data_IF_282737616169
#
_entry.id   IF_282737616169
#
_cell.length_a   1.000
_cell.length_b   1.000
_cell.length_c   1.000
_cell.angle_alpha   90.00
_cell.angle_beta   90.00
_cell.angle_gamma   90.00
#
_symmetry.space_group_name_H-M   'P 1'
#
loop_
_entity.id
_entity.type
_entity.pdbx_description
1 polymer ?
#
# COMPACT_ATOMS: atom_id res chain seq x y z
N UNK A 1 -47.16 3.08 8.11
CA UNK A 1 -46.62 2.99 9.45
C UNK A 1 -46.03 1.78 9.89
N UNK A 2 -44.71 1.94 9.62
CA UNK A 2 -43.75 0.57 9.31
C UNK A 2 -42.92 0.49 10.53
N UNK A 3 -43.51 -0.55 11.15
CA UNK A 3 -42.76 -0.97 13.00
C UNK A 3 -41.81 -1.26 12.76
N UNK A 4 -40.43 -0.41 13.71
CA UNK A 4 -38.90 -1.01 13.84
C UNK A 4 -38.98 -2.26 14.56
N UNK A 5 -38.18 -3.14 12.92
CA UNK A 5 -38.26 -4.47 13.80
C UNK A 5 -37.16 -4.75 14.72
N UNK A 6 -36.87 -6.23 15.33
CA UNK A 6 -36.76 -6.11 16.53
C UNK A 6 -34.62 -6.11 16.30
N UNK A 7 -34.12 -5.34 17.21
CA UNK A 7 -33.07 -5.11 17.23
C UNK A 7 -32.06 -5.89 18.43
N UNK A 8 -31.73 -7.51 17.73
CA UNK A 8 -31.22 -8.28 18.35
C UNK A 8 -29.87 -7.80 18.78
N UNK A 9 -29.70 -6.76 20.01
CA UNK A 9 -28.38 -6.35 20.57
C UNK A 9 -27.80 -7.54 21.16
N UNK A 10 -26.91 -8.58 20.88
CA UNK A 10 -26.38 -9.60 20.73
C UNK A 10 -24.94 -9.26 20.94
N UNK A 11 -24.53 -8.28 21.96
CA UNK A 11 -23.07 -7.75 22.64
C UNK A 11 -22.24 -8.85 22.40
N UNK A 12 -21.81 -9.38 21.17
CA UNK A 12 -20.54 -10.43 21.14
C UNK A 12 -19.11 -9.43 21.35
N UNK A 13 -18.61 -9.78 22.70
CA UNK A 13 -17.42 -8.99 22.80
C UNK A 13 -16.31 -9.70 22.37
N UNK A 14 -15.77 -9.81 21.03
CA UNK A 14 -14.27 -10.72 20.16
C UNK A 14 -13.32 -9.82 21.01
N UNK A 15 -12.94 -10.92 21.88
CA UNK A 15 -11.53 -10.26 22.40
C UNK A 15 -10.02 -9.97 21.84
N UNK A 16 -10.01 -8.74 20.93
CA UNK A 16 -9.09 -8.51 20.58
C UNK A 16 -8.19 -7.34 21.60
N UNK A 17 -6.60 -7.96 22.04
CA UNK A 17 -6.10 -7.05 22.75
C UNK A 17 -4.78 -7.17 22.11
N UNK A 18 -3.73 -6.00 22.87
CA UNK A 18 -2.52 -5.38 22.01
C UNK A 18 -1.56 -6.32 20.87
N UNK A 19 -1.51 -7.36 20.74
CA UNK A 19 -1.07 -7.81 20.00
C UNK A 19 -2.01 -9.49 19.32
N UNK A 20 -3.42 -9.06 18.98
CA UNK A 20 -4.42 -10.11 18.27
C UNK A 20 -4.33 -9.75 16.71
N UNK A 21 -4.80 -10.47 15.64
CA UNK A 21 -5.60 -10.58 14.34
C UNK A 21 -6.93 -10.40 14.54
N UNK A 22 -7.19 -9.49 13.67
CA UNK A 22 -8.80 -9.48 13.15
C UNK A 22 -9.00 -10.65 12.02
N UNK A 23 -10.48 -10.85 12.16
CA UNK A 23 -10.87 -12.01 10.83
C UNK A 23 -11.74 -11.83 10.76
N UNK A 24 -12.71 -11.71 9.39
CA UNK A 24 -13.94 -11.69 8.80
C UNK A 24 -14.34 -12.84 7.76
N UNK A 25 -15.02 -13.81 8.05
CA UNK A 25 -15.26 -14.55 6.81
C UNK A 25 -16.85 -14.65 6.52
N UNK A 26 -17.48 -14.82 5.04
CA UNK A 26 -18.46 -15.60 5.02
C UNK A 26 -18.61 -16.36 3.97
N UNK A 27 -19.98 -17.18 4.03
CA UNK A 27 -20.38 -18.38 3.10
C UNK A 27 -20.98 -18.14 1.92
N UNK A 28 -21.42 -18.91 1.24
CA UNK A 28 -21.53 -18.71 -0.11
C UNK A 28 -22.68 -17.77 -0.77
N UNK A 29 -23.71 -17.51 0.57
CA UNK A 29 -24.35 -16.60 0.41
C UNK A 29 -25.16 -15.08 0.92
N UNK A 30 -24.60 -15.26 1.99
CA UNK A 30 -24.54 -13.88 2.76
C UNK A 30 -24.41 -12.63 2.12
N UNK A 31 -25.40 -11.55 1.44
CA UNK A 31 -24.92 -10.33 0.87
C UNK A 31 -24.98 -9.10 1.80
N UNK A 32 -24.07 -8.65 1.54
CA UNK A 32 -23.97 -6.89 2.38
C UNK A 32 -23.18 -6.25 1.96
N UNK A 33 -22.53 -5.49 3.33
CA UNK A 33 -21.51 -4.41 3.28
C UNK A 33 -21.04 -4.56 4.86
N UNK A 34 -19.32 -4.46 4.61
CA UNK A 34 -18.56 -4.25 6.23
C UNK A 34 -18.23 -3.05 5.98
N UNK A 35 -18.29 -2.37 6.69
CA UNK A 35 -17.99 -1.22 7.00
C UNK A 35 -16.53 -0.79 8.10
N UNK A 36 -15.44 -0.60 7.54
CA UNK A 36 -14.51 -0.72 9.01
C UNK A 36 -14.18 1.23 9.08
N UNK A 37 -13.97 1.35 10.56
CA UNK A 37 -14.12 2.75 10.95
C UNK A 37 -13.15 2.85 12.84
N UNK A 38 -12.82 3.76 12.76
CA UNK A 38 -11.99 3.90 14.20
C UNK A 38 -13.06 4.82 15.30
N UNK A 39 -13.22 4.23 16.39
CA UNK A 39 -14.27 5.09 17.25
C UNK A 39 -13.56 6.24 17.13
N UNK A 40 -14.67 6.99 17.22
CA UNK A 40 -14.62 8.41 17.60
C UNK A 40 -14.29 8.93 19.64
N UNK A 41 -14.90 7.84 19.87
CA UNK A 41 -14.63 8.18 21.90
C UNK A 41 -13.32 7.02 21.94
N UNK A 42 -12.69 7.46 23.64
CA UNK A 42 -11.61 6.72 23.39
C UNK A 42 -12.50 6.06 24.40
N UNK A 43 -11.18 5.02 24.61
CA UNK A 43 -11.91 3.60 25.29
C UNK A 43 -10.31 3.02 25.80
N UNK A 44 -10.97 2.30 27.03
CA UNK A 44 -10.01 2.09 27.91
C UNK A 44 -9.23 0.41 27.06
N UNK A 45 -10.35 -0.13 27.06
CA UNK A 45 -10.30 -1.85 25.97
C UNK A 45 -9.51 -1.18 24.49
N UNK A 46 -8.28 -2.18 24.31
CA UNK A 46 -7.78 -2.15 23.02
C UNK A 46 -8.46 -3.70 22.05
N UNK A 47 -9.90 -3.69 22.39
CA UNK A 47 -10.78 -4.69 21.80
C UNK A 47 -11.63 -3.20 20.56
N UNK A 48 -11.69 -4.21 19.27
CA UNK A 48 -12.11 -4.02 18.30
C UNK A 48 -13.84 -4.15 18.59
N UNK A 49 -14.93 -3.53 18.61
CA UNK A 49 -16.22 -3.83 18.73
C UNK A 49 -16.68 -4.15 17.05
N UNK A 50 -17.19 -5.08 17.10
CA UNK A 50 -18.29 -5.82 15.53
C UNK A 50 -19.19 -6.09 16.14
N UNK A 51 -20.35 -5.10 15.26
CA UNK A 51 -21.84 -5.26 14.83
C UNK A 51 -22.24 -5.84 13.92
N UNK A 52 -22.90 -6.77 14.34
CA UNK A 52 -24.04 -7.34 13.10
C UNK A 52 -25.62 -7.03 12.80
N UNK A 53 -25.75 -6.27 12.16
CA UNK A 53 -27.49 -6.54 11.62
C UNK A 53 -27.76 -6.58 9.96
N UNK A 54 -28.52 -8.31 10.53
CA UNK A 54 -29.63 -8.34 9.49
C UNK A 54 -30.68 -7.95 8.96
N UNK A 55 -30.81 -7.44 7.51
CA UNK A 55 -32.63 -7.15 7.63
C UNK A 55 -32.42 -8.65 6.45
N UNK A 56 -33.96 -8.41 7.14
CA UNK A 56 -34.68 -9.94 6.20
C UNK A 56 -36.16 -9.45 6.20
N UNK A 57 -36.14 -10.16 5.14
CA UNK A 57 -37.68 -10.12 4.59
C UNK A 57 -38.51 -11.61 4.89
N UNK A 58 -37.81 -12.51 5.60
CA UNK A 58 -38.64 -13.74 6.20
C UNK A 58 -37.88 -14.05 7.03
N UNK A 59 -38.49 -13.53 8.14
CA UNK A 59 -37.66 -13.99 9.62
C UNK A 59 -37.46 -15.43 10.43
N UNK A 60 -37.63 -16.40 8.91
CA UNK A 60 -37.08 -17.62 8.93
C UNK A 60 -35.91 -18.18 8.54
N UNK A 61 -35.05 -17.24 7.80
CA UNK A 61 -34.20 -16.87 7.51
C UNK A 61 -32.92 -17.11 8.70
N UNK A 62 -33.10 -16.72 9.62
CA UNK A 62 -32.41 -16.83 10.84
C UNK A 62 -32.07 -17.81 11.40
N UNK A 63 -33.06 -19.18 11.18
CA UNK A 63 -33.14 -20.72 11.54
C UNK A 63 -31.88 -21.46 10.42
N UNK A 64 -31.69 -20.64 9.34
CA UNK A 64 -30.17 -21.39 8.29
C UNK A 64 -29.47 -20.08 8.30
N UNK A 65 -29.00 -18.96 9.43
CA UNK A 65 -27.73 -18.85 8.75
C UNK A 65 -27.80 -18.83 10.60
N UNK A 66 -25.82 -18.38 10.46
CA UNK A 66 -24.90 -19.15 12.01
C UNK A 66 -24.23 -17.93 12.08
N UNK A 67 -24.25 -17.15 12.89
CA UNK A 67 -22.88 -15.83 13.59
C UNK A 67 -22.33 -16.31 14.39
N UNK A 68 -21.10 -16.81 13.95
CA UNK A 68 -19.70 -17.50 14.23
C UNK A 68 -18.89 -16.83 15.30
N UNK A 69 -18.42 -17.01 16.61
CA UNK A 69 -16.65 -16.44 16.56
C UNK A 69 -15.85 -17.32 15.76
N UNK A 70 -15.10 -16.87 14.87
CA UNK A 70 -13.91 -17.82 14.72
C UNK A 70 -12.53 -17.42 15.63
N UNK A 71 -11.84 -18.59 15.64
CA UNK A 71 -11.09 -18.41 16.37
C UNK A 71 -9.86 -19.74 15.57
N UNK A 72 -8.44 -18.54 15.42
CA UNK A 72 -7.70 -19.74 14.73
C UNK A 72 -6.27 -19.64 15.88
N UNK A 73 -6.57 -21.56 15.93
CA UNK A 73 -5.48 -22.01 16.90
C UNK A 73 -4.23 -22.32 16.06
N UNK A 74 -3.95 -21.75 14.64
CA UNK A 74 -2.67 -22.51 14.44
C UNK A 74 -0.97 -21.51 14.25
N UNK A 75 -0.58 -21.13 13.83
CA UNK A 75 0.51 -20.68 14.44
C UNK A 75 0.15 -19.21 14.38
N UNK A 76 -0.38 -18.62 14.33
CA UNK A 76 -0.94 -17.20 14.58
C UNK A 76 -2.46 -16.51 14.95
N UNK A 77 -2.44 -16.89 16.61
CA UNK A 77 -4.14 -16.68 17.25
C UNK A 77 -4.41 -15.96 16.47
N UNK A 78 -5.55 -15.70 16.54
CA UNK A 78 -6.19 -14.67 15.75
C UNK A 78 -8.04 -14.77 16.34
N UNK A 79 -8.94 -14.00 16.75
CA UNK A 79 -10.21 -14.09 16.72
C UNK A 79 -10.79 -13.08 15.50
N UNK A 80 -12.12 -13.50 15.39
CA UNK A 80 -12.82 -13.15 14.51
C UNK A 80 -14.17 -13.48 14.07
N UNK A 81 -15.09 -13.13 13.26
CA UNK A 81 -16.38 -13.49 12.99
C UNK A 81 -16.83 -14.31 11.45
N UNK A 82 -17.73 -15.05 11.89
CA UNK A 82 -18.24 -15.78 10.74
C UNK A 82 -19.22 -15.62 10.61
N UNK A 83 -20.00 -15.26 9.34
CA UNK A 83 -21.43 -15.95 9.00
C UNK A 83 -21.80 -16.56 7.89
N UNK A 84 -22.07 -18.24 8.71
CA UNK A 84 -22.70 -19.21 7.43
C UNK A 84 -24.10 -19.27 7.17
N UNK A 85 -24.54 -19.54 6.05
CA UNK A 85 -25.98 -19.99 5.84
C UNK A 85 -25.48 -21.18 5.21
N UNK A 86 -27.05 -22.38 4.86
CA UNK A 86 -26.71 -23.16 4.03
C UNK A 86 -27.03 -22.93 2.50
N UNK A 87 -26.63 -23.63 2.02
CA UNK A 87 -26.42 -23.46 0.22
C UNK A 87 -27.85 -23.43 -0.45
N UNK A 88 -29.46 -24.29 -0.12
CA UNK A 88 -30.00 -24.74 -0.68
C UNK A 88 -31.17 -24.05 -0.37
N UNK A 89 -31.51 -22.46 0.21
CA UNK A 89 -33.04 -22.61 0.55
C UNK A 89 -32.85 -21.06 -0.53
N UNK A 90 -34.02 -21.05 -1.15
CA UNK A 90 -34.51 -19.81 -1.78
C UNK A 90 -34.04 -18.75 -1.02
N UNK A 91 -33.44 -17.71 -2.04
CA UNK A 91 -32.94 -16.59 -1.72
C UNK A 91 -33.93 -15.66 -1.40
N UNK A 92 -33.73 -15.28 -0.01
CA UNK A 92 -34.55 -14.41 0.79
C UNK A 92 -33.87 -13.50 0.02
N UNK A 93 -34.54 -12.25 0.12
CA UNK A 93 -33.95 -10.67 0.46
C UNK A 93 -33.02 -10.89 1.45
N UNK A 94 -32.16 -10.82 1.71
CA UNK A 94 -31.98 -10.72 2.74
C UNK A 94 -30.10 -9.74 3.19
N UNK A 95 -30.12 -8.78 3.25
CA UNK A 95 -28.89 -8.00 4.11
C UNK A 95 -28.30 -8.21 4.82
N UNK A 96 -27.09 -7.81 5.01
CA UNK A 96 -26.18 -8.09 6.30
C UNK A 96 -25.11 -6.68 6.09
N UNK A 97 -25.58 -5.92 7.11
CA UNK A 97 -24.45 -4.73 7.75
C UNK A 97 -23.47 -5.03 8.68
N UNK A 98 -22.20 -5.34 8.59
CA UNK A 98 -21.14 -5.79 9.34
C UNK A 98 -20.22 -4.55 9.81
N UNK A 99 -20.60 -3.82 10.84
CA UNK A 99 -19.62 -2.57 11.23
C UNK A 99 -18.37 -3.15 12.37
N UNK A 100 -17.28 -2.54 12.11
CA UNK A 100 -16.11 -3.17 12.35
C UNK A 100 -15.42 -1.90 13.00
N UNK A 101 -15.30 -1.41 14.30
CA UNK A 101 -14.98 -0.18 15.26
C UNK A 101 -13.89 -0.47 15.51
N UNK A 102 -13.07 -0.13 15.36
CA UNK A 102 -11.22 -0.10 16.16
C UNK A 102 -11.26 0.87 17.24
N UNK A 103 -10.93 0.47 18.27
CA UNK A 103 -10.56 1.58 19.26
C UNK A 103 -9.32 2.61 18.83
N UNK A 104 -10.04 3.48 19.36
CA UNK A 104 -8.99 4.81 19.76
C UNK A 104 -8.44 4.95 21.33
N UNK A 105 -7.76 4.60 21.43
CA UNK A 105 -7.07 4.27 22.65
C UNK A 105 -7.16 5.71 23.83
N UNK A 106 -7.76 6.33 24.73
CA UNK A 106 -7.38 7.71 25.66
C UNK A 106 -6.20 8.15 25.75
N UNK A 107 -5.07 7.30 26.34
CA UNK A 107 -4.08 7.61 26.59
C UNK A 107 -2.84 7.16 26.05
N UNK A 108 -3.00 7.66 24.08
CA UNK A 108 -2.18 7.61 23.34
C UNK A 108 -3.00 8.64 22.07
N UNK A 109 -2.15 9.90 21.82
CA UNK A 109 -2.15 10.13 20.38
C UNK A 109 -1.66 9.94 19.72
N UNK A 110 -0.57 8.47 20.00
CA UNK A 110 -0.20 7.48 18.78
C UNK A 110 -1.13 6.45 18.09
N UNK A 111 -0.72 6.58 16.71
CA UNK A 111 -1.32 5.72 15.66
C UNK A 111 -1.65 4.57 16.64
N UNK A 112 -2.88 3.95 16.11
CA UNK A 112 -3.21 2.70 16.65
C UNK A 112 -2.66 1.53 15.29
N UNK A 113 -1.77 0.48 15.73
CA UNK A 113 -0.95 -0.27 14.67
C UNK A 113 -1.67 -1.13 15.18
N UNK A 114 -2.54 -2.28 13.82
CA UNK A 114 -3.31 -3.16 13.85
C UNK A 114 -2.11 -4.18 13.38
N UNK A 115 -1.89 -5.27 13.90
CA UNK A 115 -0.73 -6.25 13.50
C UNK A 115 -1.25 -7.49 11.99
N UNK A 116 -2.52 -7.24 12.12
CA UNK A 116 -3.24 -8.16 11.36
C UNK A 116 -4.84 -7.89 11.09
N UNK A 117 -5.26 -7.75 9.56
CA UNK A 117 -6.79 -7.80 9.52
C UNK A 117 -7.15 -8.55 7.97
N UNK A 118 -8.23 -9.59 8.39
CA UNK A 118 -8.01 -10.30 7.27
C UNK A 118 -8.97 -10.48 6.91
N UNK A 119 -9.99 -10.09 5.65
CA UNK A 119 -11.31 -10.57 5.41
C UNK A 119 -11.50 -10.97 4.39
N UNK A 120 -12.59 -11.98 4.45
CA UNK A 120 -13.01 -13.26 2.91
C UNK A 120 -14.29 -12.97 3.11
N UNK A 121 -15.06 -12.00 2.55
CA UNK A 121 -16.66 -11.98 2.22
C UNK A 121 -16.65 -11.60 0.57
N UNK A 122 -17.34 -12.38 -0.14
CA UNK A 122 -16.72 -12.68 -1.62
C UNK A 122 -17.75 -11.76 -1.92
N UNK A 123 -19.11 -12.09 -1.14
CA UNK A 123 -20.33 -11.32 -1.43
C UNK A 123 -20.54 -9.76 -0.81
N UNK A 124 -19.69 -8.90 -0.07
CA UNK A 124 -19.88 -7.62 0.44
C UNK A 124 -18.82 -6.69 0.16
N UNK A 125 -19.83 -5.54 0.17
CA UNK A 125 -19.46 -4.78 -0.08
C UNK A 125 -18.40 -3.95 0.86
N UNK A 126 -16.55 -3.51 0.58
CA UNK A 126 -15.97 -3.46 1.71
C UNK A 126 -15.89 -1.76 1.64
N UNK A 127 -15.89 -1.26 2.87
CA UNK A 127 -16.00 0.23 2.83
C UNK A 127 -14.99 0.53 3.66
N UNK A 128 -13.92 1.39 4.19
CA UNK A 128 -13.05 1.29 5.11
C UNK A 128 -12.78 2.98 4.61
N UNK A 129 -13.14 3.47 6.38
CA UNK A 129 -13.37 5.07 5.98
C UNK A 129 -13.49 5.51 7.47
N UNK A 130 -12.88 6.89 7.92
CA UNK A 130 -12.54 7.50 9.30
C UNK A 130 -11.32 6.67 9.96
N UNK A 131 -10.48 6.11 9.41
CA UNK A 131 -9.42 5.20 10.27
C UNK A 131 -8.18 5.93 9.79
N UNK A 132 -8.15 7.19 9.98
CA UNK A 132 -7.10 8.18 10.12
C UNK A 132 -6.03 7.74 11.27
N UNK A 133 -5.09 8.01 11.30
CA UNK A 133 -4.41 7.34 12.43
C UNK A 133 -4.30 5.87 12.78
N UNK A 134 -5.07 5.15 12.09
CA UNK A 134 -4.87 3.41 12.12
C UNK A 134 -3.80 3.14 10.60
N UNK A 135 -2.88 2.67 11.97
CA UNK A 135 -1.77 1.35 10.72
C UNK A 135 -2.05 -0.11 10.54
N UNK A 136 -1.79 -0.51 9.51
CA UNK A 136 -2.19 -2.05 9.58
C UNK A 136 -0.46 -2.81 8.94
N UNK A 137 0.15 -3.35 9.46
CA UNK A 137 1.14 -4.37 9.56
C UNK A 137 0.74 -5.07 8.43
N UNK A 138 -0.14 -5.79 8.53
CA UNK A 138 -0.58 -6.62 7.44
C UNK A 138 -2.00 -7.06 7.44
N UNK A 139 -2.86 -6.36 6.00
CA UNK A 139 -4.11 -6.11 6.07
C UNK A 139 -4.49 -6.82 4.53
N UNK A 140 -5.50 -7.98 5.04
CA UNK A 140 -6.08 -8.80 3.51
C UNK A 140 -7.36 -8.94 2.89
N UNK A 141 -7.63 -8.84 1.89
CA UNK A 141 -8.97 -8.52 1.49
C UNK A 141 -9.60 -9.13 0.39
N UNK A 142 -10.09 -10.44 0.71
CA UNK A 142 -10.98 -11.01 -0.38
C UNK A 142 -12.19 -10.95 -0.73
N UNK A 143 -12.90 -10.24 -2.36
CA UNK A 143 -13.83 -10.20 -2.32
C UNK A 143 -14.21 -10.65 -4.06
N UNK A 144 -15.34 -11.34 -4.24
CA UNK A 144 -15.82 -11.36 -5.34
C UNK A 144 -16.49 -10.39 -6.37
N UNK A 145 -17.65 -10.17 -5.88
CA UNK A 145 -18.72 -9.50 -7.09
C UNK A 145 -19.11 -7.90 -6.71
N UNK A 146 -17.96 -7.42 -5.31
CA UNK A 146 -18.52 -6.50 -4.62
C UNK A 146 -17.45 -5.33 -4.56
N UNK A 147 -17.52 -3.89 -4.81
CA UNK A 147 -16.51 -2.94 -4.80
C UNK A 147 -15.68 -2.95 -3.76
N UNK A 148 -14.50 -2.71 -3.54
CA UNK A 148 -13.39 -2.31 -2.34
C UNK A 148 -13.17 -0.50 -2.16
N UNK A 149 -13.70 0.10 -1.44
CA UNK A 149 -13.34 1.29 -1.35
C UNK A 149 -12.58 1.93 0.06
N UNK A 150 -11.35 2.19 -0.13
CA UNK A 150 -10.41 2.69 1.01
C UNK A 150 -10.51 4.42 1.01
N UNK A 151 -10.97 5.23 1.71
CA UNK A 151 -10.52 6.46 1.74
C UNK A 151 -9.25 7.27 2.22
N UNK A 152 -8.63 6.41 2.81
CA UNK A 152 -7.06 6.97 3.33
C UNK A 152 -6.68 5.48 4.20
N UNK A 153 -5.99 4.62 3.81
CA UNK A 153 -5.62 3.39 4.00
C UNK A 153 -4.23 3.28 4.20
N UNK A 154 -3.93 3.24 5.75
CA UNK A 154 -1.86 3.07 5.90
C UNK A 154 -1.87 1.71 6.42
N UNK A 155 -0.67 1.29 5.71
CA UNK A 155 -0.19 -0.11 6.07
C UNK A 155 1.27 -0.69 5.21
N UNK A 156 1.26 -1.51 6.20
CA UNK A 156 3.07 -1.95 5.81
C UNK A 156 2.60 -2.84 4.27
N UNK A 157 2.01 -3.99 4.87
CA UNK A 157 1.95 -4.67 3.70
C UNK A 157 0.08 -5.09 3.12
N UNK A 158 -0.37 -4.80 2.36
CA UNK A 158 -1.56 -4.58 1.69
C UNK A 158 -2.26 -5.69 0.46
N UNK A 159 -2.89 -5.91 0.70
CA UNK A 159 -3.38 -7.54 -0.09
C UNK A 159 -4.60 -6.97 -0.62
N UNK A 160 -5.61 -6.71 -1.64
CA UNK A 160 -6.26 -6.43 -1.62
C UNK A 160 -6.82 -7.34 -3.21
N UNK A 161 -7.88 -8.14 -2.78
CA UNK A 161 -8.23 -9.37 -4.32
C UNK A 161 -10.03 -9.28 -4.49
N UNK A 162 -10.35 -9.06 -6.04
CA UNK A 162 -11.85 -9.33 -5.85
C UNK A 162 -12.02 -9.77 -7.66
N UNK A 163 -13.01 -10.00 -7.74
CA UNK A 163 -12.68 -11.16 -8.99
C UNK A 163 -13.43 -9.72 -10.40
N UNK A 164 -14.53 -9.24 -9.98
CA UNK A 164 -15.81 -8.61 -10.71
C UNK A 164 -15.90 -7.19 -10.64
N UNK A 165 -15.28 -6.92 -9.28
CA UNK A 165 -15.87 -5.67 -9.01
C UNK A 165 -14.61 -4.53 -8.28
N UNK A 166 -14.86 -3.37 -8.61
CA UNK A 166 -14.10 -2.15 -8.65
C UNK A 166 -12.91 -1.91 -7.22
N UNK A 167 -12.12 -1.85 -7.42
CA UNK A 167 -11.16 -1.31 -6.04
C UNK A 167 -10.88 0.16 -6.24
N UNK A 168 -11.00 0.81 -5.67
CA UNK A 168 -10.68 2.26 -5.52
C UNK A 168 -10.08 3.10 -4.08
N UNK A 169 -9.39 3.83 -3.74
CA UNK A 169 -9.38 4.01 -2.74
C UNK A 169 -7.52 4.97 -2.96
N UNK A 170 -7.55 5.47 -1.91
CA UNK A 170 -6.09 6.04 -1.27
C UNK A 170 -5.46 5.31 -0.40
N UNK A 171 -4.11 4.31 -1.04
CA UNK A 171 -3.26 3.97 -0.91
C UNK A 171 -2.02 4.15 0.31
N UNK A 172 -1.78 4.27 1.00
CA UNK A 172 -0.41 4.72 1.74
C UNK A 172 0.13 3.49 2.46
N UNK A 173 1.27 2.99 1.62
CA UNK A 173 2.42 1.97 1.86
C UNK A 173 3.53 2.20 2.21
N UNK A 174 4.63 0.98 3.24
CA UNK A 174 5.47 1.18 3.27
C UNK A 174 6.43 0.57 2.88
N UNK A 175 6.04 -0.96 2.65
CA UNK A 175 6.91 -2.20 1.87
C UNK A 175 5.77 -2.69 0.97
N UNK A 176 4.57 -2.70 0.64
CA UNK A 176 3.93 -3.65 -0.33
C UNK A 176 2.73 -3.66 -0.50
N UNK A 177 1.96 -3.00 -1.57
CA UNK A 177 0.81 -3.05 -2.16
C UNK A 177 0.10 -4.00 -3.11
N UNK A 178 -0.39 -5.29 -3.43
CA UNK A 178 -1.20 -6.08 -4.23
C UNK A 178 -2.56 -5.61 -4.69
N UNK A 179 -3.04 -4.92 -5.66
CA UNK A 179 -4.36 -4.92 -6.01
C UNK A 179 -4.97 -5.93 -6.84
N UNK A 180 -5.28 -6.72 -6.77
CA UNK A 180 -5.83 -7.40 -8.05
C UNK A 180 -7.72 -7.34 -8.31
N UNK A 181 -8.12 -7.41 -9.67
CA UNK A 181 -9.52 -7.84 -10.00
C UNK A 181 -9.26 -8.26 -11.73
N UNK A 182 -10.06 -9.31 -11.78
CA UNK A 182 -10.39 -9.61 -12.92
C UNK A 182 -10.97 -8.95 -14.15
N UNK A 183 -11.83 -8.48 -14.10
CA UNK A 183 -12.96 -8.12 -14.82
C UNK A 183 -13.56 -6.23 -14.63
N UNK A 184 -12.48 -5.70 -13.60
CA UNK A 184 -13.00 -4.37 -13.32
C UNK A 184 -12.04 -2.93 -13.18
N UNK A 185 -12.26 -2.46 -12.76
CA UNK A 185 -11.31 -1.24 -12.61
C UNK A 185 -10.73 -0.89 -11.40
N UNK A 186 -9.21 -0.94 -11.54
CA UNK A 186 -8.63 -0.43 -10.27
C UNK A 186 -8.10 1.32 -10.24
N UNK A 187 -9.01 1.95 -9.76
CA UNK A 187 -8.56 3.36 -9.53
C UNK A 187 -7.99 4.02 -8.70
N UNK A 188 -6.96 4.28 -8.40
CA UNK A 188 -5.94 4.92 -6.63
C UNK A 188 -5.12 6.02 -6.50
N UNK A 189 -5.19 6.26 -5.65
CA UNK A 189 -4.06 7.28 -5.23
C UNK A 189 -3.28 6.56 -4.41
N UNK A 190 -1.75 6.46 -4.84
CA UNK A 190 -0.92 5.62 -4.32
C UNK A 190 0.21 6.56 -3.42
N UNK A 191 0.40 6.34 -2.02
CA UNK A 191 1.73 6.95 -1.18
C UNK A 191 2.34 5.84 -1.22
N UNK A 192 3.76 5.81 -1.34
CA UNK A 192 4.95 5.30 -1.55
C UNK A 192 5.87 5.89 -0.41
N UNK A 193 6.07 5.39 0.47
CA UNK A 193 6.90 5.76 1.66
C UNK A 193 7.80 4.99 2.03
N UNK A 194 9.24 4.85 1.04
CA UNK A 194 10.55 4.47 1.83
C UNK A 194 10.85 5.10 3.15
N UNK A 195 11.10 4.12 3.70
CA UNK A 195 11.43 3.86 5.70
C UNK A 195 13.28 3.79 5.72
N UNK A 196 13.47 3.18 4.12
CA UNK A 196 14.22 2.26 4.33
C UNK A 196 15.91 3.58 5.20
N UNK A 197 16.50 2.87 6.25
CA UNK A 197 17.78 3.88 6.41
C UNK A 197 18.77 4.75 5.46
N UNK A 198 18.94 6.01 5.25
CA UNK A 198 20.06 6.66 4.30
C UNK A 198 21.27 5.33 4.28
N UNK A 199 21.60 4.95 2.76
CA UNK A 199 22.53 4.50 3.05
C UNK A 199 23.79 4.75 3.72
N UNK A 200 24.40 4.65 4.71
CA UNK A 200 25.76 5.03 4.93
C UNK A 200 26.44 3.95 4.11
N UNK A 201 27.46 4.87 3.10
CA UNK A 201 28.20 4.63 2.23
C UNK A 201 29.55 4.02 2.89
N UNK A 202 29.57 3.57 4.17
CA UNK A 202 30.63 3.26 4.93
C UNK A 202 30.65 1.55 5.55
N UNK A 203 29.17 1.13 4.91
CA UNK A 203 29.21 -0.53 5.37
C UNK A 203 29.44 -1.37 4.22
N UNK A 204 29.96 -0.85 2.95
CA UNK A 204 30.55 -1.88 2.05
C UNK A 204 32.04 -2.40 2.68
N UNK A 205 32.00 -3.58 3.22
CA UNK A 205 33.26 -4.33 3.49
C UNK A 205 32.78 -5.81 4.50
N UNK A 206 32.39 -6.42 4.29
CA UNK A 206 32.40 -8.01 5.36
C UNK A 206 30.80 -8.55 5.38
N UNK A 207 30.50 -9.26 4.98
CA UNK A 207 29.86 -10.59 5.04
C UNK A 207 28.56 -10.41 5.90
N UNK A 208 27.80 -9.85 5.92
CA UNK A 208 26.10 -9.47 6.40
C UNK A 208 25.34 -9.08 5.71
N UNK A 209 24.34 -9.98 4.94
CA UNK A 209 23.76 -9.02 3.83
C UNK A 209 22.34 -9.12 5.07
N UNK A 210 22.30 -7.86 5.64
CA UNK A 210 20.65 -7.88 6.32
C UNK A 210 20.14 -7.64 5.28
N UNK A 211 18.63 -8.30 6.09
CA UNK A 211 17.78 -8.27 4.90
C UNK A 211 17.02 -7.15 5.15
N UNK A 212 17.40 -6.08 4.44
CA UNK A 212 16.70 -4.78 4.08
C UNK A 212 15.36 -4.81 4.16
N UNK A 213 14.64 -3.68 4.55
CA UNK A 213 13.27 -3.89 4.97
C UNK A 213 12.95 -3.81 3.28
N UNK A 214 12.08 -4.74 2.69
CA UNK A 214 11.20 -4.57 1.48
C UNK A 214 11.23 -3.54 0.61
N UNK A 215 11.53 -2.76 -0.23
CA UNK A 215 11.18 -1.57 -1.24
C UNK A 215 9.71 -1.44 -0.94
N UNK A 216 9.07 -0.08 -0.80
CA UNK A 216 7.87 0.33 -1.50
C UNK A 216 7.74 -0.37 -2.88
N UNK A 217 7.01 -1.49 -2.81
CA UNK A 217 6.85 -2.01 -3.81
C UNK A 217 5.15 -2.36 -4.33
N UNK A 218 4.28 -1.88 -5.65
CA UNK A 218 2.67 -1.84 -5.68
C UNK A 218 2.87 -2.86 -7.50
N UNK A 219 1.80 -3.87 -6.95
CA UNK A 219 1.30 -4.30 -8.04
C UNK A 219 0.07 -4.10 -8.24
N UNK A 220 -0.44 -4.07 -9.65
CA UNK A 220 -2.09 -3.23 -9.98
C UNK A 220 -1.80 -4.53 -11.20
N UNK A 221 -3.10 -5.49 -11.00
CA UNK A 221 -3.44 -6.41 -11.86
C UNK A 221 -5.19 -6.23 -12.49
N UNK A 222 -5.34 -6.29 -13.54
CA UNK A 222 -6.66 -6.52 -14.02
C UNK A 222 -6.93 -7.18 -15.41
N UNK A 223 -7.30 -7.90 -15.65
CA UNK A 223 -7.66 -8.97 -16.67
C UNK A 223 -7.98 -7.76 -17.98
N UNK A 224 -9.19 -7.24 -17.50
CA UNK A 224 -9.95 -6.59 -18.47
C UNK A 224 -10.51 -5.36 -17.80
N UNK A 225 -9.89 -4.56 -16.61
CA UNK A 225 -10.33 -3.21 -16.43
C UNK A 225 -9.18 -2.17 -16.55
N UNK A 226 -9.62 -0.74 -16.20
CA UNK A 226 -8.73 -0.01 -16.60
C UNK A 226 -7.90 0.12 -15.24
N UNK A 227 -6.66 0.64 -15.34
CA UNK A 227 -5.76 0.77 -13.73
C UNK A 227 -5.64 2.12 -14.09
N UNK A 228 -6.33 3.26 -13.53
CA UNK A 228 -6.00 4.35 -13.37
C UNK A 228 -4.92 4.71 -11.82
N UNK A 229 -3.80 5.23 -11.76
CA UNK A 229 -2.86 5.59 -10.56
C UNK A 229 -2.25 6.63 -10.49
N UNK A 230 -2.41 7.46 -9.75
CA UNK A 230 -1.75 8.78 -8.93
C UNK A 230 -0.46 8.04 -8.15
N UNK A 231 0.40 8.50 -8.48
CA UNK A 231 1.56 8.32 -7.44
C UNK A 231 2.44 9.23 -6.72
N UNK A 232 1.96 9.31 -5.20
CA UNK A 232 2.81 10.09 -4.53
C UNK A 232 4.07 9.21 -3.90
N UNK A 233 5.24 9.79 -4.02
CA UNK A 233 6.44 9.02 -3.72
C UNK A 233 7.25 10.30 -2.31
N UNK A 234 7.55 9.34 -1.49
CA UNK A 234 7.99 9.98 -0.08
C UNK A 234 9.12 9.38 0.61
N UNK A 235 10.54 10.13 1.07
CA UNK A 235 10.97 9.25 1.49
C UNK A 235 11.18 9.81 3.26
N UNK A 236 10.71 9.10 4.17
CA UNK A 236 10.68 9.20 5.81
C UNK A 236 11.91 8.74 6.48
N UNK A 237 12.21 8.97 6.84
CA UNK A 237 13.42 8.40 7.87
C UNK A 237 12.70 8.39 9.34
N UNK A 238 12.25 7.31 9.86
CA UNK A 238 11.95 7.05 11.29
C UNK A 238 13.51 6.56 12.59
N UNK A 239 13.89 7.60 12.88
CA UNK A 239 15.07 7.44 13.76
C UNK A 239 14.57 6.24 14.66
N UNK A 240 13.47 6.21 14.99
CA UNK A 240 12.85 4.48 16.09
C UNK A 240 13.28 3.77 15.72
N UNK A 241 13.25 3.40 14.34
CA UNK A 241 13.46 2.03 13.21
C UNK A 241 15.29 1.53 14.31
N UNK A 242 15.60 2.46 14.02
CA UNK A 242 17.26 2.30 14.61
C UNK A 242 16.88 1.55 15.86
N UNK A 243 16.27 2.43 16.87
CA UNK A 243 16.19 2.03 18.40
C UNK A 243 15.10 0.87 18.74
N UNK A 244 14.53 0.32 18.09
CA UNK A 244 13.58 -0.78 18.16
C UNK A 244 14.30 -1.74 17.64
N UNK A 245 15.71 -2.12 17.10
CA UNK A 245 16.06 -3.31 17.44
C UNK A 245 15.97 -4.35 18.35
N UNK A 246 15.24 -5.46 18.59
CA UNK A 246 15.72 -6.42 19.27
C UNK A 246 16.70 -6.65 19.63
N UNK A 247 16.98 -6.89 21.14
CA UNK A 247 18.40 -7.44 21.03
C UNK A 247 18.34 -8.82 21.01
N UNK A 248 19.13 -8.72 19.93
CA UNK A 248 19.41 -10.23 19.45
C UNK A 248 21.37 -10.00 20.10
N UNK A 249 21.22 -11.47 20.59
CA UNK A 249 22.62 -11.27 21.54
C UNK A 249 24.09 -11.00 20.77
N UNK A 250 24.67 -10.05 21.51
CA UNK A 250 26.08 -9.84 21.36
C UNK A 250 26.64 -10.51 20.87
N UNK A 251 26.75 -11.35 19.81
CA UNK A 251 28.10 -11.99 18.62
C UNK A 251 29.19 -10.92 18.32
N UNK A 252 30.37 -11.24 19.18
CA UNK A 252 31.49 -10.47 19.80
C UNK A 252 32.56 -9.69 18.58
N UNK A 253 31.76 -10.11 17.55
CA UNK A 253 32.80 -9.72 16.31
C UNK A 253 32.34 -8.36 15.09
N UNK A 254 32.52 -7.20 16.16
CA UNK A 254 32.83 -5.97 16.10
C UNK A 254 33.55 -5.20 17.04
N UNK A 255 34.92 -5.86 17.41
CA UNK A 255 35.66 -4.87 17.89
C UNK A 255 37.06 -4.26 17.65
N UNK A 256 37.29 -3.52 16.47
CA UNK A 256 38.44 -2.57 16.01
C UNK A 256 38.48 -1.46 16.36
N UNK A 257 38.74 -0.94 17.47
CA UNK A 257 40.09 0.16 17.67
C UNK A 257 39.68 0.36 19.00
N UNK A 258 41.21 0.47 19.70
CA UNK A 258 41.52 0.56 20.97
C UNK A 258 41.29 2.22 21.66
N UNK A 259 40.79 2.62 22.25
CA UNK A 259 41.04 3.69 23.30
C UNK A 259 41.93 3.66 24.24
N UNK A 260 43.27 3.26 24.00
CA UNK A 260 44.07 3.73 25.18
C UNK A 260 45.33 5.09 24.89
N UNK A 261 44.15 6.08 24.63
CA UNK A 261 44.25 7.46 24.88
C UNK A 261 43.23 8.45 25.13
N UNK A 262 43.32 8.38 26.60
CA UNK A 262 42.68 9.68 26.45
C UNK A 262 41.66 10.04 28.32
N UNK A 263 42.61 10.15 29.33
CA UNK A 263 41.87 10.07 30.49
C UNK A 263 40.32 10.82 30.85
N UNK A 264 39.42 10.12 30.98
CA UNK A 264 38.48 10.76 31.62
C UNK A 264 38.23 10.97 32.85
N UNK A 265 37.54 12.08 33.08
CA UNK A 265 37.22 12.75 34.51
C UNK A 265 35.83 12.25 34.85
N UNK A 266 35.33 11.12 36.14
CA UNK A 266 34.68 10.97 36.52
C UNK A 266 33.34 12.25 36.69
N UNK A 267 32.18 12.09 36.61
CA UNK A 267 31.36 12.51 37.32
C UNK A 267 29.81 12.62 36.61
N UNK A 268 28.38 12.35 36.61
CA UNK A 268 27.39 12.01 36.76
C UNK A 268 26.39 13.49 36.47
N UNK A 269 25.99 12.95 35.07
CA UNK A 269 24.66 14.12 35.28
C UNK A 269 24.26 13.53 33.47
N UNK A 270 23.37 12.42 33.80
CA UNK A 270 22.37 11.81 32.69
C UNK A 270 21.20 12.70 32.63
N UNK A 271 21.14 13.40 32.06
CA UNK A 271 19.81 14.68 31.77
C UNK A 271 19.21 13.41 31.33
N UNK A 272 17.48 13.67 31.49
CA UNK A 272 16.24 12.57 30.42
C UNK A 272 16.22 13.29 29.35
N UNK A 273 16.96 12.41 28.17
CA UNK A 273 16.40 12.36 26.83
C UNK A 273 15.17 12.33 26.95
N UNK A 274 14.27 13.36 26.46
CA UNK A 274 12.96 13.86 26.13
C UNK A 274 12.59 13.35 24.22
N UNK A 275 12.58 11.89 23.85
CA UNK A 275 12.40 11.75 23.04
C UNK A 275 11.30 13.01 22.18
N UNK A 276 11.86 13.60 21.26
CA UNK A 276 11.09 14.39 20.68
C UNK A 276 11.02 14.00 19.05
N UNK A 277 9.36 13.63 19.19
CA UNK A 277 9.15 14.33 17.78
C UNK A 277 9.37 14.73 16.41
N UNK A 278 10.25 14.27 15.96
CA UNK A 278 10.89 14.93 14.48
C UNK A 278 11.47 13.16 13.31
N UNK A 279 10.15 13.29 13.32
CA UNK A 279 10.57 12.72 11.81
C UNK A 279 10.80 14.08 10.60
N UNK A 280 12.21 13.64 10.19
CA UNK A 280 12.62 14.65 9.51
C UNK A 280 12.34 14.28 7.88
N UNK A 281 11.15 14.87 7.47
CA UNK A 281 10.81 14.50 5.99
C UNK A 281 12.37 15.32 4.94
N UNK A 282 12.89 13.84 4.35
CA UNK A 282 14.58 14.10 3.91
C UNK A 282 13.70 13.68 1.98
N UNK A 283 13.30 15.41 1.51
CA UNK A 283 13.06 15.15 0.69
C UNK A 283 13.98 14.73 -0.83
N UNK A 284 14.86 13.98 -0.53
CA UNK A 284 15.48 13.40 -1.46
C UNK A 284 15.97 11.87 -1.23
N UNK A 285 15.92 11.05 -2.31
CA UNK A 285 16.66 9.57 -2.42
C UNK A 285 15.25 9.04 -2.34
N UNK A 286 15.30 7.50 -2.07
CA UNK A 286 14.38 6.30 -1.80
C UNK A 286 14.46 5.51 -2.81
N UNK A 287 13.48 4.34 -2.99
CA UNK A 287 13.67 3.50 -3.96
C UNK A 287 12.12 2.83 -3.85
N UNK A 288 11.44 3.27 -5.41
CA UNK A 288 9.87 2.88 -5.41
C UNK A 288 10.54 1.98 -6.54
N UNK A 289 9.07 1.00 -6.70
CA UNK A 289 8.70 0.15 -7.65
C UNK A 289 7.16 -0.03 -7.93
N UNK A 290 6.71 0.01 -9.34
CA UNK A 290 5.45 0.31 -9.76
C UNK A 290 5.20 -0.71 -10.45
N UNK A 291 4.13 -1.98 -10.70
CA UNK A 291 3.89 -2.73 -11.66
C UNK A 291 2.23 -2.89 -12.26
N UNK A 292 2.26 -2.24 -13.22
CA UNK A 292 1.07 -2.33 -13.64
C UNK A 292 0.64 -3.16 -14.80
N UNK A 293 -0.04 -4.14 -14.61
CA UNK A 293 -0.72 -5.14 -15.98
C UNK A 293 -2.19 -5.43 -15.92
N UNK A 294 -2.47 -5.28 -17.03
CA UNK A 294 -3.56 -5.62 -17.84
C UNK A 294 -3.45 -6.32 -18.95
N UNK A 295 -4.54 -7.57 -18.94
CA UNK A 295 -4.70 -7.61 -20.98
C UNK A 295 -5.65 -7.13 -21.57
N UNK A 296 -6.87 -6.56 -21.40
CA UNK A 296 -7.16 -6.20 -22.65
C UNK A 296 -8.10 -4.43 -22.36
N UNK A 297 -6.85 -3.95 -21.66
CA UNK A 297 -7.62 -2.54 -20.98
C UNK A 297 -6.48 -1.11 -21.03
N UNK A 298 -6.66 -0.12 -20.73
CA UNK A 298 -5.95 0.75 -20.73
C UNK A 298 -5.03 0.75 -19.65
N UNK A 299 -3.69 1.46 -18.84
CA UNK A 299 -3.08 1.94 -18.30
C UNK A 299 -2.77 3.24 -18.00
N UNK A 300 -3.24 3.70 -17.20
CA UNK A 300 -3.00 5.42 -17.00
C UNK A 300 -2.45 5.52 -15.65
N UNK A 301 -1.23 6.01 -15.89
CA UNK A 301 -0.21 6.26 -14.58
C UNK A 301 0.24 7.94 -14.34
N UNK A 302 0.06 8.54 -13.51
CA UNK A 302 0.57 9.73 -13.14
C UNK A 302 1.03 10.16 -11.84
N UNK A 303 2.05 11.05 -11.58
CA UNK A 303 2.42 11.69 -10.43
C UNK A 303 2.54 12.45 -10.25
N UNK A 304 2.40 12.69 -8.52
CA UNK A 304 1.94 14.19 -8.11
C UNK A 304 3.61 14.44 -7.33
N UNK A 305 3.92 14.34 -5.89
CA UNK A 305 5.07 14.97 -5.51
C UNK A 305 5.65 13.62 -5.59
N UNK A 306 6.96 13.73 -5.52
CA UNK A 306 8.46 12.68 -5.73
C UNK A 306 9.73 13.78 -5.63
N UNK A 307 10.44 13.03 -4.78
CA UNK A 307 11.76 13.00 -4.07
C UNK A 307 12.37 13.41 -4.83
N UNK A 308 13.57 14.42 -4.70
CA UNK A 308 14.91 14.55 -5.45
C UNK A 308 15.68 13.56 -5.32
N UNK A 309 16.53 13.00 -6.42
CA UNK A 309 17.96 11.85 -6.49
C UNK A 309 17.07 10.46 -6.06
N UNK A 310 15.65 10.28 -6.48
CA UNK A 310 14.86 8.91 -5.90
C UNK A 310 15.70 8.01 -7.25
N UNK A 311 14.95 6.66 -6.74
CA UNK A 311 15.11 5.73 -7.80
C UNK A 311 13.83 5.23 -7.78
N UNK A 312 13.39 5.11 -9.31
CA UNK A 312 12.17 4.66 -9.32
C UNK A 312 12.10 3.57 -10.37
N UNK A 313 11.56 2.41 -10.49
CA UNK A 313 11.28 1.41 -11.27
C UNK A 313 9.51 1.39 -11.85
N UNK A 314 9.07 1.48 -12.96
CA UNK A 314 7.86 1.47 -13.56
C UNK A 314 7.64 0.00 -14.46
N UNK A 315 7.20 -0.79 -14.49
CA UNK A 315 6.56 -1.94 -15.51
C UNK A 315 5.49 -1.49 -15.73
N UNK A 316 4.51 -1.26 -16.97
CA UNK A 316 3.61 -1.27 -17.39
C UNK A 316 3.46 -2.09 -18.96
N UNK A 317 2.61 -3.33 -18.34
CA UNK A 317 1.72 -3.81 -19.85
C UNK A 317 0.35 -4.02 -20.13
N UNK A 318 -0.20 -4.29 -21.07
CA UNK A 318 -0.85 -4.64 -21.81
C UNK A 318 -1.22 -5.27 -23.17
N UNK A 319 -2.42 -6.09 -23.70
CA UNK A 319 -2.14 -6.84 -24.71
C UNK A 319 -3.04 -5.83 -25.97
N UNK A 320 -3.79 -5.14 -25.53
CA UNK A 320 -4.33 -4.76 -26.44
C UNK A 320 -5.63 -3.94 -26.57
N UNK A 321 -4.71 -2.97 -25.25
CA UNK A 321 -5.33 -1.06 -25.71
C UNK A 321 -3.94 -0.59 -24.84
N UNK A 322 -4.24 0.66 -24.20
CA UNK A 322 -3.26 2.15 -24.28
C UNK A 322 -2.46 1.81 -22.88
N UNK A 323 -1.39 2.39 -23.21
CA UNK A 323 -0.28 2.72 -21.67
C UNK A 323 -0.16 3.88 -22.17
N UNK A 324 -0.48 4.97 -20.68
CA UNK A 324 -0.24 5.94 -20.99
C UNK A 324 0.88 6.60 -19.46
N UNK A 325 2.19 7.09 -19.57
CA UNK A 325 2.22 7.33 -18.55
C UNK A 325 3.55 8.65 -18.88
N UNK A 326 2.85 9.30 -17.46
CA UNK A 326 3.45 10.32 -17.35
C UNK A 326 4.71 10.59 -16.42
N UNK A 327 5.41 10.72 -16.66
CA UNK A 327 6.88 10.51 -16.20
C UNK A 327 7.30 12.24 -14.94
N UNK A 328 7.18 12.06 -14.07
CA UNK A 328 7.64 12.92 -12.96
C UNK A 328 9.06 14.16 -12.76
N UNK A 329 8.61 15.47 -13.01
CA UNK A 329 9.92 16.26 -13.28
C UNK A 329 11.24 16.30 -12.33
N UNK A 330 10.97 15.47 -11.61
CA UNK A 330 12.23 14.47 -10.59
C UNK A 330 12.78 13.43 -11.36
N UNK A 331 12.42 12.84 -12.34
CA UNK A 331 12.85 11.76 -12.60
C UNK A 331 13.78 11.78 -13.45
N UNK A 332 14.93 11.11 -13.19
CA UNK A 332 16.11 11.03 -13.86
C UNK A 332 16.70 9.33 -14.32
N UNK A 333 16.86 9.44 -15.54
CA UNK A 333 16.56 7.59 -15.78
C UNK A 333 16.20 7.61 -17.41
N UNK A 334 16.47 5.52 -17.63
CA UNK A 334 15.79 5.09 -18.37
C UNK A 334 15.13 4.47 -18.98
N UNK A 335 14.65 4.95 -20.21
CA UNK A 335 13.24 4.44 -20.19
C UNK A 335 13.17 3.34 -21.82
N UNK A 336 12.00 2.25 -21.76
CA UNK A 336 12.19 1.74 -23.13
C UNK A 336 10.48 1.55 -23.39
N UNK A 337 10.23 1.31 -24.35
CA UNK A 337 8.94 1.12 -24.67
C UNK A 337 9.08 0.00 -26.05
N UNK A 338 8.18 -1.02 -25.67
CA UNK A 338 7.92 -2.37 -26.24
C UNK A 338 6.47 -1.60 -27.06
N UNK A 339 6.35 -1.24 -28.36
CA UNK A 339 4.93 -1.13 -29.12
C UNK A 339 5.34 -1.52 -30.56
N UNK A 340 4.18 -1.24 -31.75
CA UNK A 340 4.36 -1.60 -32.74
C UNK A 340 4.10 -0.08 -33.38
N UNK A 341 5.05 0.03 -34.20
CA UNK A 341 5.18 1.56 -35.36
C UNK A 341 3.68 1.15 -35.91
N UNK A 342 3.14 2.21 -35.63
CA UNK A 342 3.22 3.86 -35.16
C UNK A 342 2.64 4.23 -33.42
N UNK A 343 2.02 2.97 -33.07
CA UNK A 343 1.21 3.10 -31.66
C UNK A 343 2.13 3.35 -30.79
N UNK A 344 3.74 4.25 -30.98
CA UNK A 344 4.41 4.52 -29.96
C UNK A 344 4.63 6.41 -30.07
N UNK A 345 4.29 7.00 -28.80
CA UNK A 345 4.44 8.67 -29.13
C UNK A 345 5.53 8.78 -27.76
N UNK A 346 5.83 9.50 -28.02
CA UNK A 346 6.64 10.62 -26.68
C UNK A 346 6.44 11.77 -26.98
N UNK A 347 5.63 12.45 -25.72
CA UNK A 347 4.52 13.81 -25.74
C UNK A 347 6.25 14.50 -24.79
N UNK A 348 6.57 15.20 -25.80
CA UNK A 348 7.46 16.41 -25.21
C UNK A 348 6.98 17.37 -24.32
N UNK A 349 6.79 17.65 -22.84
CA UNK A 349 6.14 18.59 -22.00
C UNK A 349 6.95 19.35 -21.78
N UNK A 350 8.74 19.15 -21.94
CA UNK A 350 9.84 19.65 -21.08
C UNK A 350 9.60 21.28 -20.94
N UNK A 351 9.48 21.45 -21.82
CA UNK A 351 9.33 23.36 -21.87
C UNK A 351 8.51 23.91 -20.87
N UNK A 352 7.26 22.95 -20.36
CA UNK A 352 6.54 23.47 -19.05
C UNK A 352 7.24 22.78 -17.34
N UNK A 353 8.25 22.91 -17.43
CA UNK A 353 8.44 22.13 -16.25
C UNK A 353 10.23 23.19 -16.06
N UNK A 354 9.70 23.25 -14.70
CA UNK A 354 11.19 23.82 -13.97
C UNK A 354 12.26 22.97 -13.29
N UNK A 355 13.66 23.44 -13.16
CA UNK A 355 14.41 22.31 -13.02
C UNK A 355 14.22 22.10 -11.39
N UNK A 356 13.80 20.86 -10.64
CA UNK A 356 13.23 20.83 -9.19
C UNK A 356 15.02 21.09 -8.57
N UNK A 357 15.84 21.19 -8.55
CA UNK A 357 16.63 21.64 -7.82
C UNK A 357 17.28 22.94 -7.86
N UNK A 358 16.45 23.41 -8.53
CA UNK A 358 16.93 25.55 -8.67
C UNK A 358 17.96 25.55 -9.38
N UNK A 359 18.50 24.78 -10.10
CA UNK A 359 20.24 24.85 -10.34
C UNK A 359 20.09 24.98 -12.13
N UNK A 360 18.90 25.34 -12.30
CA UNK A 360 18.50 25.83 -14.08
C UNK A 360 19.11 25.19 -15.00
N UNK A 361 19.38 23.92 -14.87
CA UNK A 361 19.45 22.89 -15.77
C UNK A 361 18.51 22.75 -16.46
N UNK A 362 18.56 22.51 -17.78
CA UNK A 362 17.83 22.12 -18.91
C UNK A 362 17.56 20.44 -18.86
N UNK A 363 16.33 20.05 -18.92
CA UNK A 363 15.61 19.14 -18.97
C UNK A 363 16.13 18.04 -20.74
N UNK A 364 17.08 17.08 -20.95
CA UNK A 364 17.41 16.48 -21.73
C UNK A 364 16.54 15.19 -22.22
N UNK A 365 16.05 14.97 -23.13
CA UNK A 365 15.39 13.72 -23.52
C UNK A 365 16.45 13.39 -25.06
N UNK A 366 16.97 11.76 -24.78
CA UNK A 366 17.78 10.82 -25.82
C UNK A 366 16.84 10.11 -26.40
N UNK A 367 17.27 9.87 -27.86
CA UNK A 367 15.74 9.12 -27.75
C UNK A 367 16.64 8.23 -29.10
N UNK A 368 16.89 7.19 -28.73
CA UNK A 368 16.89 5.96 -29.92
C UNK A 368 16.09 5.22 -30.67
N UNK A 369 15.89 5.15 -31.84
CA UNK A 369 15.60 4.62 -32.79
C UNK A 369 15.84 3.60 -33.60
N UNK A 370 16.50 2.91 -33.48
CA UNK A 370 17.43 1.97 -34.35
C UNK A 370 16.52 0.64 -34.71
N UNK A 371 15.56 0.63 -33.35
CA UNK A 371 14.54 -0.45 -33.62
C UNK A 371 13.20 -0.56 -33.98
N UNK A 372 12.60 -1.05 -34.95
CA UNK A 372 11.33 -0.73 -35.39
C UNK A 372 10.35 -1.37 -34.52
N UNK A 373 10.56 -2.07 -33.55
CA UNK A 373 9.54 -2.52 -32.62
C UNK A 373 9.78 -2.33 -31.23
N UNK A 374 11.42 -1.58 -30.59
CA UNK A 374 11.81 -1.09 -29.39
C UNK A 374 12.05 0.61 -29.56
N UNK A 375 11.64 1.54 -28.68
CA UNK A 375 11.97 2.48 -28.56
C UNK A 375 12.66 2.79 -27.12
N UNK A 376 13.92 3.24 -26.95
CA UNK A 376 14.54 3.53 -25.58
C UNK A 376 14.82 4.62 -25.80
N UNK A 377 15.61 5.36 -24.52
CA UNK A 377 16.48 6.09 -24.51
C UNK A 377 16.75 6.91 -22.57
N UNK A 378 16.85 7.80 -22.94
CA UNK A 378 16.99 8.77 -21.29
C UNK A 378 16.71 9.67 -20.83
N UNK A 379 16.25 10.26 -19.86
CA UNK A 379 15.86 11.81 -19.47
C UNK A 379 16.20 12.00 -18.09
N UNK A 380 17.74 13.27 -18.67
CA UNK A 380 18.38 13.69 -17.68
C UNK A 380 18.04 15.11 -17.44
N UNK A 381 18.71 15.88 -15.96
CA UNK A 381 18.51 17.37 -15.93
C UNK A 381 20.46 17.46 -16.53
N UNK A 382 20.63 18.17 -16.73
CA UNK A 382 22.28 19.01 -16.70
C UNK A 382 22.78 18.43 -18.46
N UNK A 383 23.83 18.40 -18.85
CA UNK A 383 24.90 18.06 -19.89
C UNK A 383 24.84 16.84 -20.39
N UNK A 384 24.60 15.87 -21.62
CA UNK A 384 24.67 14.87 -21.66
C UNK A 384 25.84 14.22 -21.69
N UNK A 385 26.58 14.91 -21.51
CA UNK A 385 28.24 13.71 -21.14
C UNK A 385 27.69 13.41 -19.56
N UNK A 386 27.07 13.96 -18.57
CA UNK A 386 27.26 13.37 -17.32
C UNK A 386 25.83 12.22 -17.15
N UNK A 387 25.62 11.67 -18.36
CA UNK A 387 24.27 10.26 -18.58
C UNK A 387 24.92 9.17 -18.37
N UNK A 388 25.98 9.02 -17.71
CA UNK A 388 26.30 7.68 -17.13
C UNK A 388 26.52 7.37 -16.17
N UNK A 389 26.52 8.35 -14.92
CA UNK A 389 26.68 8.67 -13.64
C UNK A 389 25.55 8.82 -12.56
N UNK A 390 24.04 9.07 -13.58
CA UNK A 390 23.25 9.49 -13.00
C UNK A 390 21.75 9.14 -12.79
N UNK A 391 22.09 7.32 -13.62
CA UNK A 391 20.76 6.49 -14.16
C UNK A 391 20.57 5.65 -12.90
N UNK A 392 19.49 6.39 -12.05
CA UNK A 392 18.92 5.69 -10.91
C UNK A 392 17.50 5.50 -11.09
N UNK A 393 16.83 5.50 -12.66
CA UNK A 393 15.36 4.88 -12.68
C UNK A 393 15.44 4.07 -14.03
N UNK A 394 14.41 3.21 -13.94
CA UNK A 394 14.02 2.28 -15.22
C UNK A 394 12.54 2.40 -15.83
N UNK A 395 12.23 2.74 -16.77
CA UNK A 395 10.61 2.78 -16.88
C UNK A 395 10.49 1.96 -18.04
N UNK A 396 9.70 0.73 -18.21
CA UNK A 396 9.46 -0.41 -19.14
C UNK A 396 7.77 0.17 -19.55
N UNK A 397 7.46 0.46 -20.56
CA UNK A 397 6.37 -0.21 -20.97
C UNK A 397 6.36 -1.19 -22.43
N UNK A 398 4.91 -1.85 -22.42
CA UNK A 398 4.77 -3.16 -23.07
C UNK A 398 3.40 -3.27 -23.28
N UNK A 399 3.36 -3.31 -24.70
CA UNK A 399 1.72 -2.86 -25.24
C UNK A 399 1.64 -3.74 -26.93
N UNK A 400 0.79 -4.63 -26.86
CA UNK A 400 0.94 -5.45 -28.04
C UNK A 400 0.40 -5.07 -29.26
N UNK A 401 -0.63 -4.67 -28.98
CA UNK A 401 -1.51 -4.21 -30.37
C UNK A 401 -2.21 -2.47 -29.67
N UNK A 402 -1.60 -2.24 -28.59
CA UNK A 402 -2.40 -1.00 -28.64
C UNK A 402 -1.46 0.19 -28.11
N UNK A 403 -1.96 1.74 -28.44
CA UNK A 403 -0.90 3.02 -28.18
C UNK A 403 -0.12 2.94 -26.85
N UNK A 404 1.34 2.66 -26.52
CA UNK A 404 2.30 3.22 -25.57
C UNK A 404 2.79 5.02 -25.63
N UNK A 405 1.90 5.79 -24.60
CA UNK A 405 2.88 7.00 -24.82
C UNK A 405 3.59 7.08 -23.19
N UNK A 406 4.61 7.71 -23.72
CA UNK A 406 5.78 8.43 -22.28
C UNK A 406 5.11 10.11 -22.63
N UNK A 407 5.10 10.73 -21.69
CA UNK A 407 4.89 12.36 -21.53
C UNK A 407 6.39 12.33 -20.30
N UNK A 408 6.80 13.37 -21.01
CA UNK A 408 8.15 13.79 -20.50
C UNK A 408 8.33 15.38 -20.04
#
# INVERSE_FOLDING_TARGET
MTQPGPTADNELEPLLGNKRRGRTEAGSLPVGEIVVTRSLLATSTNKAKISIIAKLDDPKFLDYVQVCEIRQYDEEPGSGVGIFSVPWHPHSNSWFSVSVELPRMADSEDALNVESFVSRMPTFIHRLRGIEGVHFERLSISASDRPIFAHSLFGKYVSIETSNAPIQGSFNVTEFLGLSTSDSIIGVDLGLHDMSPPHSSLCEEGLWRPHWPSLPAVQLETSNGFIRATANLTRAFDPAVILRRPHWEEDDECKIFDPSEHSVPSASNALPITLADSTEIIYTGGRFSIVAKTTRAPIDIDFGETPLNHSLTVDASTSFDNINLVIPPTYEGNWKMKALSPYREIVDNRANYTDPTGENRERVLSVDRQNPFVEEGTVVWGRSEDLEKRLNGWVELNSMFGRATIVV
#
